data_IF_234863274860
#
_entry.id   IF_234863274860
#
_cell.length_a   1.000
_cell.length_b   1.000
_cell.length_c   1.000
_cell.angle_alpha   90.00
_cell.angle_beta   90.00
_cell.angle_gamma   90.00
#
_symmetry.space_group_name_H-M   'P 1'
#
loop_
_entity.id
_entity.type
_entity.pdbx_description
1 polymer ?
#
# COMPACT_ATOMS: atom_id res chain seq x y z
N UNK A 1 8.42 -12.27 6.10
CA UNK A 1 7.30 -11.54 6.26
C UNK A 1 7.56 -9.67 6.18
N UNK A 2 7.33 -9.36 4.94
CA UNK A 2 7.46 -7.73 4.60
C UNK A 2 6.81 -7.00 5.78
N UNK A 3 6.65 -6.58 6.64
CA UNK A 3 5.89 -5.91 8.22
C UNK A 3 6.55 -4.67 7.14
N UNK A 4 5.19 -4.20 6.40
CA UNK A 4 5.59 -2.38 6.28
C UNK A 4 4.90 -2.15 7.40
N UNK A 5 5.56 -2.01 8.28
CA UNK A 5 5.35 -1.47 9.92
C UNK A 5 5.01 0.22 10.26
N UNK A 6 5.62 0.69 9.14
CA UNK A 6 5.62 2.22 9.38
C UNK A 6 4.77 3.41 9.02
N UNK A 7 4.02 2.81 7.59
CA UNK A 7 3.13 3.80 7.57
C UNK A 7 1.46 3.38 7.75
N UNK A 8 1.03 2.10 7.81
CA UNK A 8 -0.29 1.60 8.10
C UNK A 8 -0.51 1.17 9.27
N UNK A 9 -1.08 1.90 10.23
CA UNK A 9 -1.46 1.24 11.54
C UNK A 9 -3.16 1.08 12.06
N UNK A 10 -4.15 0.94 10.50
CA UNK A 10 -4.70 0.57 10.74
C UNK A 10 -4.91 -0.80 10.02
N UNK A 11 -5.76 -1.87 11.06
CA UNK A 11 -6.15 -3.25 10.64
C UNK A 11 -6.53 -3.68 9.28
N UNK A 12 -7.38 -3.03 8.41
CA UNK A 12 -7.46 -3.04 6.96
C UNK A 12 -6.63 -2.89 6.25
N UNK A 13 -5.89 -1.39 6.14
CA UNK A 13 -5.01 -1.71 5.45
C UNK A 13 -3.78 -2.39 5.28
N UNK A 14 -3.56 -2.79 6.44
CA UNK A 14 -2.92 -3.75 6.63
C UNK A 14 -3.03 -5.15 5.63
N UNK A 15 -4.23 -5.89 6.25
CA UNK A 15 -4.85 -6.15 5.60
C UNK A 15 -5.09 -6.84 4.07
N UNK A 16 -5.86 -5.22 3.40
CA UNK A 16 -5.78 -5.46 2.14
C UNK A 16 -4.00 -4.73 1.08
N UNK A 17 -3.04 -4.68 1.74
CA UNK A 17 -1.55 -4.81 1.16
C UNK A 17 -1.36 -6.32 0.97
N UNK A 18 -1.31 -7.14 2.45
CA UNK A 18 -1.41 -8.75 2.43
C UNK A 18 -1.93 -9.35 1.65
N UNK A 19 -2.85 -9.01 0.89
CA UNK A 19 -4.14 -9.80 0.17
C UNK A 19 -3.47 -9.38 -1.32
N UNK A 20 -2.53 -8.54 -1.65
CA UNK A 20 -2.31 -7.66 -2.73
C UNK A 20 -3.45 -6.75 -3.11
N UNK A 21 -4.50 -6.49 -2.67
CA UNK A 21 -5.33 -5.20 -2.77
C UNK A 21 -4.83 -3.81 -3.09
N UNK A 22 -3.87 -3.59 -2.52
CA UNK A 22 -3.03 -2.06 -2.29
C UNK A 22 -1.60 -3.01 -2.42
N UNK A 23 -0.84 -1.82 -2.98
CA UNK A 23 0.35 -1.43 -2.82
C UNK A 23 1.45 -0.02 -3.14
N UNK A 24 2.74 -0.01 -3.34
CA UNK A 24 2.99 1.52 -3.18
C UNK A 24 4.67 1.10 -4.12
N UNK A 25 4.16 2.29 -5.02
CA UNK A 25 5.42 2.74 -6.37
C UNK A 25 6.28 2.57 -5.89
N UNK A 26 7.57 2.75 -6.76
CA UNK A 26 9.06 3.52 -6.35
C UNK A 26 8.97 4.42 -6.02
N UNK A 27 8.25 5.72 -6.05
CA UNK A 27 7.97 6.75 -5.97
C UNK A 27 7.28 6.91 -4.93
N UNK A 28 7.35 6.25 -4.09
CA UNK A 28 5.94 5.91 -2.74
C UNK A 28 4.58 6.75 -2.70
N UNK A 29 3.90 6.19 -3.85
CA UNK A 29 2.35 6.62 -4.56
C UNK A 29 2.11 5.22 -3.93
N UNK A 30 0.82 5.39 -3.68
CA UNK A 30 -0.08 3.90 -3.03
C UNK A 30 -1.00 3.59 -4.57
N UNK A 31 -0.59 2.27 -5.01
CA UNK A 31 -1.42 1.58 -6.10
C UNK A 31 -2.68 0.93 -5.25
N UNK A 32 -3.81 1.02 -5.98
CA UNK A 32 -4.84 0.41 -5.90
C UNK A 32 -5.06 -0.77 -6.86
N UNK A 33 -5.82 -1.88 -6.72
CA UNK A 33 -6.30 -2.85 -7.12
C UNK A 33 -7.15 -2.72 -8.03
N UNK A 34 -7.85 -2.93 -9.20
CA UNK A 34 -8.83 -3.16 -10.04
C UNK A 34 -10.28 -4.13 -9.52
N UNK A 35 -9.15 -4.84 -8.63
CA UNK A 35 -10.35 -6.20 -8.19
C UNK A 35 -11.13 -5.62 -6.80
N UNK A 36 -10.77 -4.43 -6.32
CA UNK A 36 -11.64 -3.44 -5.10
C UNK A 36 -12.79 -3.12 -5.62
N UNK A 37 -13.83 -3.98 -5.37
CA UNK A 37 -15.59 -4.25 -5.48
C UNK A 37 -15.75 -2.87 -4.18
N UNK A 38 -15.26 -1.92 -4.05
CA UNK A 38 -16.06 -0.79 -2.94
C UNK A 38 -17.35 -0.15 -4.13
N UNK A 39 -17.86 0.24 -3.27
CA UNK A 39 -18.64 2.01 -3.71
C UNK A 39 -17.91 2.35 -3.59
N UNK A 40 -18.00 3.82 -4.20
CA UNK A 40 -16.38 4.56 -4.27
C UNK A 40 -17.33 6.11 -3.22
N UNK A 41 -18.27 5.70 -3.21
CA UNK A 41 -19.37 6.46 -2.46
C UNK A 41 -19.19 6.64 -0.63
N UNK A 42 -18.19 5.26 -0.06
CA UNK A 42 -18.28 5.44 1.29
C UNK A 42 -16.27 6.31 1.65
N UNK A 43 -16.75 6.66 2.82
CA UNK A 43 -15.51 7.45 3.22
C UNK A 43 -14.38 6.51 3.67
N UNK A 44 -13.99 5.09 3.89
CA UNK A 44 -13.32 4.54 4.10
C UNK A 44 -12.81 3.73 2.98
N UNK A 45 -13.66 3.82 1.66
CA UNK A 45 -12.45 3.11 0.48
C UNK A 45 -11.52 3.46 0.33
N UNK A 46 -10.58 2.59 0.04
CA UNK A 46 -9.05 2.09 -0.20
C UNK A 46 -8.96 3.02 -1.90
N UNK A 47 -9.98 3.10 -2.08
CA UNK A 47 -9.69 3.84 -3.66
C UNK A 47 -9.73 5.23 -3.37
N UNK A 48 -9.90 5.85 -2.16
CA UNK A 48 -9.41 6.98 -1.73
C UNK A 48 -8.01 7.48 -1.87
N UNK A 49 -7.48 6.34 -1.43
CA UNK A 49 -5.84 5.77 -0.88
C UNK A 49 -4.88 6.08 -2.62
N UNK A 50 -5.68 5.76 -3.43
CA UNK A 50 -5.15 5.73 -4.98
C UNK A 50 -4.37 6.98 -5.36
N UNK A 51 -3.42 7.09 -5.74
CA UNK A 51 -2.08 8.14 -6.13
C UNK A 51 -1.76 8.99 -4.97
N UNK A 52 -2.31 8.97 -3.44
CA UNK A 52 -1.75 9.23 -2.44
C UNK A 52 0.08 8.78 -1.91
N UNK A 53 0.21 9.81 -1.79
CA UNK A 53 1.91 10.22 -1.41
C UNK A 53 2.04 9.16 0.17
N UNK A 54 2.85 8.50 0.39
CA UNK A 54 3.25 7.97 1.36
C UNK A 54 3.97 9.05 2.52
N UNK A 55 3.59 9.18 3.91
CA UNK A 55 4.34 9.57 4.44
C UNK A 55 5.50 9.42 4.85
N UNK A 56 6.79 9.39 4.34
CA UNK A 56 7.99 8.25 5.14
C UNK A 56 8.37 9.24 6.25
N UNK A 57 9.13 8.22 6.90
CA UNK A 57 10.02 8.67 8.36
C UNK A 57 11.37 9.24 7.67
N UNK A 58 11.49 10.48 8.29
CA UNK A 58 12.56 11.28 8.37
C UNK A 58 13.39 10.53 7.79
N UNK A 59 13.76 9.51 8.94
CA UNK A 59 15.13 8.99 9.31
C UNK A 59 15.50 7.94 8.02
N UNK A 60 15.98 7.46 7.05
CA UNK A 60 16.33 6.99 6.24
C UNK A 60 16.11 5.44 6.33
N UNK A 61 16.78 4.63 7.55
CA UNK A 61 16.89 3.18 7.89
C UNK A 61 15.61 2.83 8.18
N UNK A 62 14.62 3.58 8.34
CA UNK A 62 13.16 3.39 9.13
C UNK A 62 12.36 3.62 7.45
N UNK A 63 12.54 4.03 6.54
CA UNK A 63 12.19 3.91 5.25
C UNK A 63 11.90 2.44 4.58
N UNK A 64 10.43 1.69 4.17
CA UNK A 64 10.86 0.76 3.47
C UNK A 64 11.64 0.52 1.89
N UNK A 65 12.67 -0.70 2.20
CA UNK A 65 13.54 -0.48 0.94
C UNK A 65 12.43 -1.04 -0.06
N UNK A 66 12.81 -0.30 -1.46
CA UNK A 66 12.27 -0.12 -3.00
C UNK A 66 12.43 -1.57 -3.45
N UNK A 67 13.46 -2.49 -3.18
CA UNK A 67 13.03 -3.96 -3.00
C UNK A 67 12.31 -4.64 -3.03
N UNK A 68 11.35 -4.72 -1.81
CA UNK A 68 10.66 -5.34 -0.87
C UNK A 68 8.84 -4.84 -1.73
N UNK A 69 9.26 -3.33 -1.65
CA UNK A 69 7.98 -2.98 -2.24
C UNK A 69 7.66 -3.55 -3.31
N UNK A 70 9.09 -3.80 -4.82
CA UNK A 70 9.23 -4.13 -6.32
C UNK A 70 9.03 -5.65 -6.00
N UNK A 71 9.08 -6.64 -5.25
CA UNK A 71 8.53 -7.74 -4.92
C UNK A 71 7.39 -8.13 -4.54
N UNK A 72 7.04 -7.22 -3.66
CA UNK A 72 5.33 -7.37 -3.47
C UNK A 72 4.44 -6.94 -5.04
N UNK A 73 4.82 -5.95 -5.30
CA UNK A 73 4.45 -5.04 -6.70
C UNK A 73 4.46 -6.72 -7.74
N UNK A 74 5.18 -7.55 -7.60
CA UNK A 74 5.64 -8.46 -8.81
C UNK A 74 4.60 -9.70 -8.08
N UNK A 75 4.32 -9.64 -6.93
CA UNK A 75 4.45 -11.60 -6.64
C UNK A 75 2.87 -11.65 -5.68
N UNK A 76 2.76 -10.02 -5.24
CA UNK A 76 1.67 -10.28 -4.35
C UNK A 76 0.25 -9.74 -4.63
N UNK A 77 0.60 -8.42 -5.20
CA UNK A 77 -0.44 -7.16 -6.00
C UNK A 77 -0.69 -7.79 -7.22
N UNK A 78 -2.39 -6.97 -7.11
CA UNK A 78 -3.08 -8.07 -8.07
C UNK A 78 -3.70 -6.45 -8.77
N UNK A 79 -2.65 -6.87 -9.85
CA UNK A 79 -2.96 -5.17 -10.78
C UNK A 79 -3.77 -5.66 -11.94
#
# INVERSE_FOLDING_TARGET
>A
MIKLAMVWRCPNLHRAFDRGLITVDSNYFVVTSKHISEDIIHTYSLNQLKGKKLILPTIQQYRPALENLEWHRDQIFKG
#
